data_IF_741890298029
#
_entry.id   IF_741890298029
#
_cell.length_a   1.000
_cell.length_b   1.000
_cell.length_c   1.000
_cell.angle_alpha   90.00
_cell.angle_beta   90.00
_cell.angle_gamma   90.00
#
_symmetry.space_group_name_H-M   'P 1'
#
loop_
_entity.id
_entity.type
_entity.pdbx_description
1 polymer ?
2 non-polymer ?
3 non-polymer ?
4 water ?
#
# COMPACT_ATOMS: atom_id res chain seq x y z
N UNK A 15 -27.44 22.70 -10.95
CA UNK A 15 -26.47 21.91 -11.72
C UNK A 15 -27.01 21.43 -13.10
N UNK A 16 -26.09 21.17 -14.02
CA UNK A 16 -26.31 21.14 -15.47
C UNK A 16 -26.11 19.73 -16.03
N UNK A 17 -26.97 19.33 -16.97
CA UNK A 17 -26.87 18.01 -17.62
C UNK A 17 -26.04 18.15 -18.89
N UNK A 18 -25.26 17.14 -19.25
CA UNK A 18 -24.53 17.31 -20.52
C UNK A 18 -24.24 15.92 -21.06
N UNK A 19 -24.84 15.58 -22.19
CA UNK A 19 -24.90 14.20 -22.56
C UNK A 19 -25.48 13.44 -21.40
N UNK A 20 -24.90 12.30 -21.05
CA UNK A 20 -25.43 11.52 -19.95
C UNK A 20 -24.82 11.91 -18.61
N UNK A 21 -24.05 12.99 -18.56
CA UNK A 21 -23.30 13.38 -17.39
C UNK A 21 -23.93 14.61 -16.73
N UNK A 22 -23.52 14.88 -15.50
CA UNK A 22 -24.03 16.02 -14.74
C UNK A 22 -22.85 16.78 -14.13
N UNK A 23 -22.90 18.10 -14.19
CA UNK A 23 -21.81 18.93 -13.73
C UNK A 23 -22.34 19.99 -12.79
N UNK A 24 -21.59 20.25 -11.71
CA UNK A 24 -22.08 21.10 -10.63
C UNK A 24 -20.95 21.97 -10.14
N UNK A 25 -21.12 23.28 -10.14
CA UNK A 25 -19.97 24.07 -9.74
C UNK A 25 -19.97 24.18 -8.22
N UNK A 26 -18.86 23.84 -7.60
CA UNK A 26 -18.77 23.79 -6.16
C UNK A 26 -18.13 25.04 -5.59
N UNK A 27 -17.34 25.76 -6.41
CA UNK A 27 -16.54 26.92 -6.01
C UNK A 27 -16.03 27.57 -7.28
N UNK A 28 -15.56 28.84 -7.22
CA UNK A 28 -15.07 29.55 -8.41
C UNK A 28 -14.41 28.72 -9.50
N UNK A 29 -13.40 27.91 -9.15
CA UNK A 29 -12.64 27.16 -10.14
C UNK A 29 -12.67 25.66 -9.88
N UNK A 30 -13.75 25.21 -9.23
CA UNK A 30 -13.93 23.83 -8.83
C UNK A 30 -15.32 23.39 -9.25
N UNK A 31 -15.41 22.32 -10.03
CA UNK A 31 -16.67 21.69 -10.39
C UNK A 31 -16.59 20.23 -9.99
N UNK A 32 -17.74 19.64 -9.76
CA UNK A 32 -17.87 18.20 -9.56
C UNK A 32 -18.54 17.59 -10.79
N UNK A 33 -17.86 16.61 -11.41
CA UNK A 33 -18.45 15.87 -12.53
C UNK A 33 -19.09 14.57 -12.05
N UNK A 34 -20.16 14.17 -12.72
CA UNK A 34 -20.94 13.00 -12.32
C UNK A 34 -21.33 12.15 -13.53
N UNK A 35 -21.02 10.86 -13.46
CA UNK A 35 -21.41 9.91 -14.48
C UNK A 35 -22.16 8.75 -13.83
N UNK A 36 -22.82 7.95 -14.66
CA UNK A 36 -23.74 6.94 -14.18
C UNK A 36 -23.45 5.60 -14.83
N UNK A 37 -23.69 4.53 -14.09
CA UNK A 37 -23.59 3.21 -14.68
C UNK A 37 -24.80 2.40 -14.24
N UNK A 38 -25.45 1.72 -15.17
CA UNK A 38 -26.55 0.83 -14.82
C UNK A 38 -25.97 -0.47 -14.28
N UNK A 39 -26.12 -0.72 -12.98
CA UNK A 39 -25.67 -1.95 -12.37
C UNK A 39 -26.86 -2.85 -12.10
N UNK A 40 -26.82 -4.11 -12.49
CA UNK A 40 -28.05 -4.93 -12.61
C UNK A 40 -28.58 -5.35 -11.26
N UNK A 41 -29.81 -4.96 -10.95
CA UNK A 41 -30.45 -5.20 -9.69
C UNK A 41 -30.67 -3.95 -8.86
N UNK A 42 -29.82 -2.93 -9.05
CA UNK A 42 -29.96 -1.64 -8.39
C UNK A 42 -30.12 -0.48 -9.37
N UNK A 43 -30.01 -0.71 -10.67
CA UNK A 43 -30.14 0.39 -11.59
C UNK A 43 -28.93 1.31 -11.52
N UNK A 44 -29.18 2.60 -11.73
CA UNK A 44 -28.11 3.57 -11.99
C UNK A 44 -27.35 3.92 -10.73
N UNK A 45 -26.04 4.09 -10.89
CA UNK A 45 -25.17 4.49 -9.79
C UNK A 45 -24.34 5.69 -10.23
N UNK A 46 -24.32 6.71 -9.39
CA UNK A 46 -23.61 7.93 -9.71
C UNK A 46 -22.17 7.84 -9.20
N UNK A 47 -21.27 8.52 -9.91
CA UNK A 47 -19.89 8.60 -9.45
C UNK A 47 -19.40 10.01 -9.74
N UNK A 48 -18.81 10.63 -8.72
CA UNK A 48 -18.35 12.02 -8.75
C UNK A 48 -16.83 12.07 -8.82
N UNK A 49 -16.33 12.99 -9.64
CA UNK A 49 -14.96 13.44 -9.58
C UNK A 49 -14.91 14.96 -9.57
N UNK A 50 -13.70 15.50 -9.67
CA UNK A 50 -13.52 16.94 -9.65
C UNK A 50 -12.82 17.45 -10.91
N UNK A 51 -13.16 18.67 -11.25
CA UNK A 51 -12.52 19.45 -12.31
C UNK A 51 -12.08 20.74 -11.65
N UNK A 52 -10.86 21.18 -11.95
CA UNK A 52 -10.24 22.31 -11.24
C UNK A 52 -9.50 23.17 -12.23
N UNK A 53 -9.85 24.46 -12.29
CA UNK A 53 -9.16 25.40 -13.16
C UNK A 53 -8.07 26.10 -12.37
N UNK A 54 -6.82 25.94 -12.80
CA UNK A 54 -5.67 26.51 -12.11
C UNK A 54 -4.92 27.28 -13.19
N UNK A 55 -5.11 28.61 -13.22
CA UNK A 55 -4.43 29.45 -14.19
C UNK A 55 -4.89 29.13 -15.61
N UNK A 56 -3.92 28.80 -16.47
CA UNK A 56 -4.21 28.36 -17.83
C UNK A 56 -4.51 26.89 -17.99
N UNK A 57 -4.46 26.11 -16.91
CA UNK A 57 -4.61 24.66 -16.94
C UNK A 57 -5.93 24.24 -16.33
N UNK A 58 -6.36 23.03 -16.68
CA UNK A 58 -7.38 22.34 -15.91
C UNK A 58 -6.79 21.02 -15.42
N UNK A 59 -7.13 20.68 -14.18
CA UNK A 59 -6.71 19.47 -13.50
C UNK A 59 -7.96 18.61 -13.30
N UNK A 60 -7.87 17.33 -13.61
CA UNK A 60 -8.97 16.40 -13.37
C UNK A 60 -8.63 15.45 -12.22
N UNK A 61 -9.62 15.23 -11.36
CA UNK A 61 -9.54 14.28 -10.28
C UNK A 61 -10.57 13.19 -10.57
N UNK A 62 -10.09 12.02 -11.01
CA UNK A 62 -10.85 10.80 -11.28
C UNK A 62 -11.54 10.82 -12.64
N UNK A 63 -11.55 9.68 -13.31
CA UNK A 63 -12.24 9.59 -14.59
C UNK A 63 -13.71 9.35 -14.32
N UNK A 64 -14.47 9.17 -15.39
CA UNK A 64 -15.82 8.64 -15.30
C UNK A 64 -15.77 7.11 -15.41
N UNK A 65 -16.93 6.47 -15.22
CA UNK A 65 -17.02 5.02 -15.33
C UNK A 65 -16.38 4.49 -16.62
N UNK A 66 -16.51 5.19 -17.73
CA UNK A 66 -16.16 4.62 -19.03
C UNK A 66 -15.32 5.60 -19.82
N UNK A 67 -14.71 5.08 -20.89
CA UNK A 67 -13.98 5.94 -21.82
C UNK A 67 -14.90 6.96 -22.49
N UNK A 68 -16.12 6.55 -22.86
CA UNK A 68 -17.00 7.47 -23.57
C UNK A 68 -17.45 8.61 -22.67
N UNK A 69 -17.82 8.29 -21.42
CA UNK A 69 -18.20 9.31 -20.45
C UNK A 69 -17.05 10.26 -20.16
N UNK A 70 -15.82 9.74 -20.20
CA UNK A 70 -14.64 10.57 -19.91
C UNK A 70 -14.33 11.50 -21.09
N UNK A 71 -14.45 10.99 -22.31
CA UNK A 71 -14.47 11.86 -23.49
C UNK A 71 -15.51 12.97 -23.34
N UNK A 72 -16.69 12.63 -22.78
CA UNK A 72 -17.71 13.64 -22.56
C UNK A 72 -17.26 14.69 -21.55
N UNK A 73 -16.56 14.25 -20.48
CA UNK A 73 -15.96 15.21 -19.54
C UNK A 73 -15.05 16.17 -20.30
N UNK A 74 -14.17 15.61 -21.13
CA UNK A 74 -13.20 16.45 -21.83
C UNK A 74 -13.90 17.45 -22.74
N UNK A 75 -14.95 16.99 -23.42
CA UNK A 75 -15.77 17.85 -24.27
C UNK A 75 -16.38 19.00 -23.49
N UNK A 76 -16.98 18.68 -22.34
CA UNK A 76 -17.54 19.72 -21.49
C UNK A 76 -16.47 20.70 -21.01
N UNK A 77 -15.24 20.24 -20.76
CA UNK A 77 -14.20 21.16 -20.34
C UNK A 77 -13.83 22.07 -21.49
N UNK A 78 -13.76 21.48 -22.67
CA UNK A 78 -13.55 22.27 -23.85
C UNK A 78 -14.60 23.38 -23.93
N UNK A 79 -15.86 23.04 -23.68
CA UNK A 79 -16.93 24.00 -23.90
C UNK A 79 -17.05 25.03 -22.78
N UNK A 80 -16.95 24.60 -21.53
CA UNK A 80 -17.23 25.54 -20.44
C UNK A 80 -15.99 26.24 -19.91
N UNK A 81 -14.79 25.79 -20.24
CA UNK A 81 -13.58 26.37 -19.66
C UNK A 81 -12.59 26.67 -20.78
N UNK A 82 -12.42 25.71 -21.69
CA UNK A 82 -11.68 25.90 -22.93
C UNK A 82 -10.24 26.32 -22.67
N UNK A 83 -9.63 25.62 -21.74
CA UNK A 83 -8.27 25.52 -21.27
C UNK A 83 -7.80 24.08 -21.49
N UNK A 84 -6.50 23.88 -21.76
CA UNK A 84 -6.00 22.51 -21.92
C UNK A 84 -6.00 21.76 -20.59
N UNK A 85 -6.18 20.43 -20.68
CA UNK A 85 -6.13 19.58 -19.50
C UNK A 85 -4.69 19.15 -19.27
N UNK A 86 -4.09 19.67 -18.20
CA UNK A 86 -2.69 19.40 -17.94
C UNK A 86 -2.49 17.97 -17.43
N UNK A 87 -3.28 17.57 -16.43
CA UNK A 87 -3.03 16.31 -15.76
C UNK A 87 -4.33 15.79 -15.17
N UNK A 88 -4.39 14.47 -15.02
CA UNK A 88 -5.43 13.81 -14.23
C UNK A 88 -4.79 13.06 -13.07
N UNK A 89 -5.48 13.06 -11.93
CA UNK A 89 -5.18 12.19 -10.79
C UNK A 89 -6.38 11.27 -10.58
N UNK A 90 -6.12 9.97 -10.42
CA UNK A 90 -7.17 9.01 -10.10
C UNK A 90 -6.91 8.47 -8.69
N UNK A 91 -7.98 8.20 -7.96
CA UNK A 91 -7.85 8.02 -6.53
C UNK A 91 -7.85 6.56 -6.06
N UNK A 92 -8.12 5.60 -6.94
CA UNK A 92 -7.79 4.18 -6.73
C UNK A 92 -8.24 3.35 -7.93
N UNK A 93 -7.79 2.10 -7.94
CA UNK A 93 -7.90 1.27 -9.13
C UNK A 93 -9.22 0.50 -9.15
N UNK A 94 -10.32 1.25 -9.18
CA UNK A 94 -11.64 0.70 -9.50
C UNK A 94 -12.25 1.48 -10.66
N UNK A 95 -13.36 0.95 -11.18
CA UNK A 95 -13.90 1.45 -12.44
C UNK A 95 -14.49 2.86 -12.32
N UNK A 96 -15.16 3.16 -11.20
CA UNK A 96 -15.72 4.50 -11.07
C UNK A 96 -14.61 5.55 -11.09
N UNK A 97 -13.38 5.17 -10.74
CA UNK A 97 -12.31 6.15 -10.64
C UNK A 97 -11.31 6.07 -11.77
N UNK A 98 -11.10 4.87 -12.35
CA UNK A 98 -10.17 4.68 -13.46
C UNK A 98 -10.78 4.12 -14.73
N UNK A 99 -12.10 4.00 -14.82
CA UNK A 99 -12.67 3.38 -16.00
C UNK A 99 -12.31 4.04 -17.31
N UNK A 100 -11.97 5.33 -17.28
CA UNK A 100 -11.71 6.06 -18.50
C UNK A 100 -10.27 6.51 -18.72
N UNK A 101 -9.30 5.68 -18.35
CA UNK A 101 -7.90 6.06 -18.56
C UNK A 101 -7.53 6.14 -20.03
N UNK A 102 -8.12 5.27 -20.86
CA UNK A 102 -7.82 5.30 -22.30
C UNK A 102 -8.22 6.63 -22.94
N UNK A 103 -9.37 7.18 -22.53
CA UNK A 103 -9.79 8.45 -23.10
C UNK A 103 -8.77 9.55 -22.80
N UNK A 104 -8.33 9.62 -21.55
CA UNK A 104 -7.35 10.62 -21.15
C UNK A 104 -6.06 10.45 -21.93
N UNK A 105 -5.61 9.20 -22.09
CA UNK A 105 -4.37 8.97 -22.82
C UNK A 105 -4.52 9.36 -24.28
N UNK A 106 -5.69 9.11 -24.86
CA UNK A 106 -5.94 9.48 -26.25
C UNK A 106 -6.02 10.98 -26.43
N UNK A 107 -6.50 11.70 -25.43
CA UNK A 107 -6.35 13.15 -25.41
C UNK A 107 -4.94 13.60 -25.03
N UNK A 108 -4.00 12.66 -24.90
CA UNK A 108 -2.64 12.97 -24.53
C UNK A 108 -2.50 13.75 -23.23
N UNK A 109 -3.41 13.53 -22.28
CA UNK A 109 -3.34 14.13 -20.95
C UNK A 109 -2.47 13.26 -20.06
N UNK A 110 -1.57 13.89 -19.29
CA UNK A 110 -0.72 13.18 -18.35
C UNK A 110 -1.53 12.65 -17.15
N UNK A 111 -1.40 11.37 -16.86
CA UNK A 111 -2.16 10.73 -15.79
C UNK A 111 -1.28 10.33 -14.62
N UNK A 112 -1.86 10.38 -13.43
CA UNK A 112 -1.15 10.10 -12.21
C UNK A 112 -2.02 9.25 -11.31
N UNK A 113 -1.39 8.26 -10.66
CA UNK A 113 -2.05 7.51 -9.61
C UNK A 113 -1.04 7.06 -8.57
N UNK A 114 -1.58 6.60 -7.44
CA UNK A 114 -0.77 5.87 -6.47
C UNK A 114 -0.04 4.74 -7.19
N UNK A 115 1.25 4.59 -6.89
CA UNK A 115 2.03 3.51 -7.46
C UNK A 115 1.35 2.17 -7.23
N UNK A 116 0.78 1.99 -6.03
CA UNK A 116 0.00 0.78 -5.76
C UNK A 116 -1.20 0.66 -6.69
N UNK A 117 -1.84 1.79 -7.03
CA UNK A 117 -2.95 1.71 -7.96
C UNK A 117 -2.47 1.17 -9.30
N UNK A 118 -1.33 1.68 -9.78
CA UNK A 118 -0.79 1.24 -11.04
C UNK A 118 -0.36 -0.22 -10.99
N UNK A 119 0.09 -0.70 -9.82
CA UNK A 119 0.42 -2.11 -9.69
C UNK A 119 -0.83 -2.98 -9.69
N UNK A 120 -1.89 -2.53 -9.00
CA UNK A 120 -3.14 -3.28 -8.94
C UNK A 120 -3.95 -3.25 -10.25
N UNK A 121 -3.82 -2.18 -11.03
CA UNK A 121 -4.76 -1.92 -12.13
C UNK A 121 -4.92 -3.08 -13.10
N UNK A 122 -3.86 -3.74 -13.58
CA UNK A 122 -4.07 -4.86 -14.51
C UNK A 122 -4.96 -5.94 -13.91
N UNK A 123 -4.73 -6.30 -12.65
CA UNK A 123 -5.60 -7.28 -12.03
C UNK A 123 -6.96 -6.73 -11.68
N UNK A 124 -7.12 -5.43 -11.43
CA UNK A 124 -8.53 -5.04 -11.36
C UNK A 124 -9.11 -4.65 -12.71
N UNK A 125 -8.45 -5.01 -13.80
CA UNK A 125 -8.92 -4.74 -15.13
C UNK A 125 -8.96 -3.29 -15.53
N UNK A 126 -8.11 -2.44 -14.94
CA UNK A 126 -7.98 -1.05 -15.32
C UNK A 126 -6.67 -0.83 -16.08
N UNK A 127 -6.61 0.28 -16.81
CA UNK A 127 -5.38 0.75 -17.45
C UNK A 127 -4.61 1.58 -16.44
N UNK A 128 -3.36 1.21 -16.18
CA UNK A 128 -2.56 2.01 -15.25
C UNK A 128 -2.42 3.45 -15.72
N UNK A 129 -2.22 4.36 -14.76
CA UNK A 129 -1.80 5.71 -15.13
C UNK A 129 -0.37 5.67 -15.66
N UNK A 130 0.04 6.78 -16.28
CA UNK A 130 1.38 6.85 -16.85
C UNK A 130 2.43 7.10 -15.78
N UNK A 131 2.03 7.70 -14.67
CA UNK A 131 2.96 8.15 -13.64
C UNK A 131 2.51 7.62 -12.28
N UNK A 132 3.48 7.41 -11.37
CA UNK A 132 3.19 6.82 -10.06
C UNK A 132 3.55 7.80 -8.94
N UNK A 133 2.57 8.13 -8.11
CA UNK A 133 2.80 8.89 -6.88
C UNK A 133 3.32 7.94 -5.80
N UNK A 134 4.22 8.43 -4.94
CA UNK A 134 4.60 7.71 -3.74
C UNK A 134 4.42 8.63 -2.56
N UNK A 135 4.43 8.06 -1.35
CA UNK A 135 4.03 8.81 -0.17
C UNK A 135 5.02 8.61 0.96
N UNK A 136 5.14 9.65 1.79
CA UNK A 136 5.88 9.62 3.02
C UNK A 136 5.15 8.77 4.05
N UNK A 137 5.86 8.41 5.11
CA UNK A 137 5.23 7.67 6.19
C UNK A 137 4.09 8.45 6.83
N UNK A 138 4.10 9.78 6.73
CA UNK A 138 3.03 10.58 7.32
C UNK A 138 1.79 10.67 6.44
N UNK A 139 1.84 10.12 5.22
CA UNK A 139 0.72 10.13 4.30
C UNK A 139 0.88 11.08 3.14
N UNK A 140 1.70 12.11 3.27
CA UNK A 140 1.77 13.15 2.26
C UNK A 140 2.52 12.67 1.02
N UNK A 141 2.05 13.11 -0.14
CA UNK A 141 2.69 12.72 -1.39
C UNK A 141 4.10 13.24 -1.37
N UNK A 142 5.03 12.44 -1.88
CA UNK A 142 6.38 12.92 -2.17
C UNK A 142 6.23 13.92 -3.31
N UNK A 143 6.66 15.18 -3.14
CA UNK A 143 6.36 16.19 -4.17
C UNK A 143 7.09 15.95 -5.48
N UNK A 144 8.25 15.29 -5.45
CA UNK A 144 8.93 14.92 -6.69
C UNK A 144 7.98 14.18 -7.64
N UNK A 145 7.14 13.30 -7.09
CA UNK A 145 6.33 12.43 -7.91
C UNK A 145 5.02 13.10 -8.35
N UNK A 146 4.70 14.28 -7.83
CA UNK A 146 3.52 15.03 -8.24
C UNK A 146 3.94 16.42 -8.70
N UNK A 147 4.72 16.51 -9.79
CA UNK A 147 5.24 17.81 -10.23
C UNK A 147 4.11 18.72 -10.71
N UNK A 148 4.16 19.98 -10.26
CA UNK A 148 3.28 21.03 -10.72
C UNK A 148 1.81 20.58 -10.64
N UNK A 149 1.37 20.31 -9.43
CA UNK A 149 -0.05 19.95 -9.22
C UNK A 149 -0.82 21.20 -8.76
N UNK A 150 -0.16 22.36 -8.68
CA UNK A 150 -0.85 23.54 -8.20
C UNK A 150 -1.58 23.36 -6.89
N UNK A 151 -2.89 23.65 -6.85
CA UNK A 151 -3.64 23.59 -5.59
C UNK A 151 -3.99 22.20 -5.11
N UNK A 152 -3.66 21.16 -5.87
CA UNK A 152 -4.07 19.79 -5.51
C UNK A 152 -3.07 19.26 -4.49
N UNK A 153 -3.53 19.00 -3.27
CA UNK A 153 -2.71 18.41 -2.22
C UNK A 153 -3.17 16.97 -2.02
N UNK A 154 -2.29 16.02 -2.33
CA UNK A 154 -2.65 14.60 -2.38
C UNK A 154 -2.18 13.93 -1.08
N UNK A 155 -3.07 13.18 -0.45
CA UNK A 155 -2.79 12.54 0.82
C UNK A 155 -3.21 11.08 0.76
N UNK A 156 -2.31 10.17 1.15
CA UNK A 156 -2.67 8.78 1.25
C UNK A 156 -3.05 8.46 2.71
N UNK A 157 -4.32 8.26 3.03
CA UNK A 157 -4.72 8.13 4.43
C UNK A 157 -4.50 6.75 5.04
N UNK A 158 -4.06 5.79 4.24
CA UNK A 158 -3.96 4.43 4.73
C UNK A 158 -5.04 3.57 4.10
N UNK A 159 -4.96 2.25 4.29
CA UNK A 159 -5.92 1.35 3.68
C UNK A 159 -7.33 1.44 4.28
N UNK A 160 -8.35 1.59 3.43
CA UNK A 160 -9.75 1.63 3.87
C UNK A 160 -10.69 0.98 2.87
N UNK A 161 -11.25 1.76 1.94
CA UNK A 161 -12.12 1.21 0.85
C UNK A 161 -11.27 0.28 -0.01
N UNK A 162 -10.06 0.71 -0.32
CA UNK A 162 -9.10 -0.13 -1.06
C UNK A 162 -7.77 0.04 -0.32
N UNK A 163 -6.82 -0.83 -0.54
CA UNK A 163 -5.53 -0.55 0.07
C UNK A 163 -4.85 0.65 -0.60
N UNK A 164 -5.33 1.09 -1.75
CA UNK A 164 -4.60 2.13 -2.54
C UNK A 164 -5.33 3.49 -2.58
N UNK A 165 -6.47 3.60 -1.90
CA UNK A 165 -7.29 4.85 -1.94
C UNK A 165 -6.49 6.08 -1.53
N UNK A 166 -6.50 7.11 -2.37
CA UNK A 166 -5.80 8.40 -2.07
C UNK A 166 -6.85 9.52 -2.05
N UNK A 167 -6.50 10.69 -1.52
CA UNK A 167 -7.45 11.79 -1.33
C UNK A 167 -6.80 13.10 -1.75
N UNK A 168 -7.61 14.10 -2.10
CA UNK A 168 -7.05 15.34 -2.66
C UNK A 168 -7.81 16.53 -2.07
N UNK A 169 -7.10 17.41 -1.35
CA UNK A 169 -7.64 18.71 -0.99
C UNK A 169 -7.28 19.76 -2.04
N UNK A 170 -8.10 20.81 -2.15
CA UNK A 170 -7.83 21.89 -3.09
C UNK A 170 -7.48 23.15 -2.30
N UNK A 171 -6.22 23.58 -2.45
CA UNK A 171 -5.78 24.86 -1.92
C UNK A 171 -6.73 25.97 -2.36
N UNK A 172 -6.87 26.99 -1.52
CA UNK A 172 -7.70 28.11 -1.89
C UNK A 172 -9.18 27.84 -1.91
N UNK A 173 -9.60 26.69 -1.38
CA UNK A 173 -11.01 26.38 -1.18
C UNK A 173 -11.10 25.72 0.18
N UNK A 174 -12.31 25.43 0.63
CA UNK A 174 -12.49 24.54 1.76
C UNK A 174 -13.08 23.20 1.31
N UNK A 175 -12.59 22.71 0.17
CA UNK A 175 -12.98 21.44 -0.41
C UNK A 175 -11.83 20.45 -0.26
N UNK A 176 -12.16 19.29 0.27
CA UNK A 176 -11.33 18.10 0.21
C UNK A 176 -12.15 16.99 -0.42
N UNK A 177 -11.47 16.11 -1.16
CA UNK A 177 -12.09 15.02 -1.88
C UNK A 177 -11.67 13.71 -1.23
N UNK A 178 -12.66 13.02 -0.63
CA UNK A 178 -12.49 11.72 -0.01
C UNK A 178 -12.61 10.53 -0.94
N UNK A 179 -13.15 10.71 -2.13
CA UNK A 179 -13.29 9.58 -3.04
C UNK A 179 -14.24 8.56 -2.46
N UNK A 180 -13.94 7.28 -2.67
CA UNK A 180 -14.80 6.20 -2.17
C UNK A 180 -14.55 5.91 -0.71
N UNK A 181 -13.51 6.50 -0.10
CA UNK A 181 -13.25 6.30 1.32
C UNK A 181 -14.38 6.84 2.20
N UNK A 182 -14.89 8.05 1.89
CA UNK A 182 -15.87 8.75 2.73
C UNK A 182 -17.26 8.51 2.19
N UNK A 183 -18.19 8.16 3.08
CA UNK A 183 -19.62 8.06 2.86
C UNK A 183 -20.33 9.25 3.51
N UNK A 184 -21.64 9.34 3.29
CA UNK A 184 -22.31 10.60 3.61
C UNK A 184 -22.78 10.51 5.05
N UNK A 185 -23.04 11.68 5.66
CA UNK A 185 -23.34 11.66 7.10
C UNK A 185 -24.59 10.86 7.44
N UNK A 186 -25.53 10.70 6.51
CA UNK A 186 -26.75 9.94 6.75
C UNK A 186 -26.71 8.57 6.08
N UNK A 187 -25.51 8.05 5.84
CA UNK A 187 -25.35 6.79 5.11
C UNK A 187 -25.58 5.62 6.04
N UNK A 188 -26.14 4.54 5.49
CA UNK A 188 -26.46 3.39 6.32
C UNK A 188 -25.32 2.40 6.40
N UNK A 189 -24.52 2.24 5.35
CA UNK A 189 -23.33 1.39 5.40
C UNK A 189 -22.17 2.09 4.71
N UNK A 190 -21.07 1.35 4.55
CA UNK A 190 -19.83 1.83 3.96
C UNK A 190 -19.70 1.43 2.49
N UNK A 191 -20.71 0.81 1.92
CA UNK A 191 -20.68 0.53 0.50
C UNK A 191 -19.92 -0.73 0.20
N UNK A 192 -19.26 -0.78 -0.96
CA UNK A 192 -18.55 -1.99 -1.35
C UNK A 192 -17.32 -2.18 -0.47
N UNK A 193 -17.35 -3.20 0.39
CA UNK A 193 -16.20 -3.55 1.22
C UNK A 193 -15.47 -4.79 0.72
N UNK A 194 -15.77 -5.24 -0.52
CA UNK A 194 -15.16 -6.45 -1.02
C UNK A 194 -13.66 -6.36 -1.23
N UNK A 195 -13.12 -5.13 -1.28
CA UNK A 195 -11.68 -4.91 -1.41
C UNK A 195 -11.12 -4.13 -0.23
N UNK A 196 -11.88 -4.01 0.85
CA UNK A 196 -11.62 -3.02 1.90
C UNK A 196 -10.73 -3.58 2.99
N UNK A 197 -10.04 -2.68 3.69
CA UNK A 197 -9.27 -3.02 4.88
C UNK A 197 -10.12 -2.66 6.09
N UNK A 198 -10.84 -3.65 6.62
CA UNK A 198 -11.78 -3.40 7.71
C UNK A 198 -11.07 -2.97 8.99
N UNK A 199 -9.79 -3.33 9.13
CA UNK A 199 -9.08 -3.19 10.39
C UNK A 199 -8.56 -1.77 10.57
N UNK A 200 -8.29 -1.11 9.45
CA UNK A 200 -7.68 0.21 9.43
C UNK A 200 -8.56 1.29 8.87
N UNK A 201 -9.76 0.94 8.41
CA UNK A 201 -10.65 1.90 7.71
C UNK A 201 -10.97 3.12 8.58
N UNK A 202 -11.42 2.91 9.81
CA UNK A 202 -11.71 4.07 10.66
C UNK A 202 -10.50 4.97 10.76
N UNK A 203 -9.32 4.37 11.01
CA UNK A 203 -8.13 5.18 11.18
C UNK A 203 -7.80 5.96 9.91
N UNK A 204 -8.04 5.37 8.73
CA UNK A 204 -7.71 6.07 7.48
C UNK A 204 -8.67 7.23 7.23
N UNK A 205 -9.96 7.00 7.46
CA UNK A 205 -10.92 8.10 7.39
C UNK A 205 -10.52 9.25 8.31
N UNK A 206 -10.12 8.92 9.54
CA UNK A 206 -9.79 9.98 10.48
C UNK A 206 -8.49 10.68 10.08
N UNK A 207 -7.53 9.92 9.53
CA UNK A 207 -6.29 10.51 9.05
C UNK A 207 -6.58 11.47 7.93
N UNK A 208 -7.59 11.18 7.12
CA UNK A 208 -7.99 12.08 6.03
C UNK A 208 -8.53 13.39 6.60
N UNK A 209 -9.45 13.28 7.56
CA UNK A 209 -9.82 14.41 8.40
C UNK A 209 -8.65 15.23 8.91
N UNK A 210 -7.77 14.61 9.71
CA UNK A 210 -6.66 15.36 10.28
C UNK A 210 -5.75 15.93 9.21
N UNK A 211 -5.69 15.28 8.04
CA UNK A 211 -4.82 15.77 6.98
C UNK A 211 -5.35 17.05 6.38
N UNK A 212 -6.68 17.19 6.29
CA UNK A 212 -7.29 18.44 5.81
C UNK A 212 -8.18 19.06 6.88
N UNK A 213 -7.60 19.54 7.99
CA UNK A 213 -8.42 19.78 9.20
C UNK A 213 -9.38 20.96 9.08
N UNK A 214 -9.11 21.95 8.22
CA UNK A 214 -9.97 23.11 8.02
C UNK A 214 -11.03 22.88 6.95
N UNK A 215 -10.76 22.04 5.95
CA UNK A 215 -11.69 21.77 4.87
C UNK A 215 -13.09 21.49 5.41
N UNK A 216 -14.07 22.22 4.88
CA UNK A 216 -15.42 22.11 5.39
C UNK A 216 -16.44 21.56 4.39
N UNK A 217 -16.09 21.48 3.11
CA UNK A 217 -16.92 20.83 2.09
C UNK A 217 -16.22 19.54 1.65
N UNK A 218 -16.79 18.41 2.04
CA UNK A 218 -16.22 17.10 1.78
C UNK A 218 -16.91 16.53 0.54
N UNK A 219 -16.20 16.53 -0.58
CA UNK A 219 -16.67 15.88 -1.79
C UNK A 219 -16.43 14.38 -1.70
N UNK A 220 -17.36 13.59 -2.24
CA UNK A 220 -17.34 12.15 -2.11
C UNK A 220 -17.67 11.53 -3.47
N UNK A 221 -17.43 10.22 -3.59
CA UNK A 221 -17.68 9.56 -4.86
C UNK A 221 -19.17 9.46 -5.16
N UNK A 222 -19.98 9.18 -4.13
CA UNK A 222 -21.35 8.70 -4.35
C UNK A 222 -22.41 9.49 -3.62
N UNK A 223 -22.08 10.65 -3.07
CA UNK A 223 -23.11 11.51 -2.54
C UNK A 223 -22.76 12.92 -2.92
N UNK A 224 -23.77 13.79 -2.80
CA UNK A 224 -23.55 15.20 -2.96
C UNK A 224 -22.63 15.68 -1.84
N UNK A 225 -21.88 16.77 -2.08
CA UNK A 225 -20.96 17.30 -1.06
C UNK A 225 -21.62 17.40 0.30
N UNK A 226 -20.84 17.17 1.34
CA UNK A 226 -21.38 17.00 2.68
C UNK A 226 -20.50 17.76 3.65
N UNK A 227 -20.89 17.74 4.91
CA UNK A 227 -20.14 18.34 6.01
C UNK A 227 -19.13 17.36 6.60
N UNK A 228 -18.25 17.87 7.46
CA UNK A 228 -17.26 17.00 8.09
C UNK A 228 -17.91 15.88 8.88
N UNK A 229 -19.23 15.94 9.10
CA UNK A 229 -19.91 14.80 9.72
C UNK A 229 -19.89 13.58 8.82
N UNK A 230 -19.59 13.75 7.54
CA UNK A 230 -19.36 12.60 6.67
C UNK A 230 -18.15 11.81 7.14
N UNK A 231 -17.03 12.50 7.39
CA UNK A 231 -15.83 11.86 7.93
C UNK A 231 -16.15 11.20 9.26
N UNK A 232 -16.80 11.94 10.16
CA UNK A 232 -17.11 11.41 11.48
C UNK A 232 -17.96 10.16 11.38
N UNK A 233 -19.01 10.23 10.54
CA UNK A 233 -19.96 9.15 10.47
C UNK A 233 -19.35 7.93 9.81
N UNK A 234 -18.55 8.15 8.77
CA UNK A 234 -17.82 7.05 8.13
C UNK A 234 -16.89 6.36 9.11
N UNK A 235 -16.08 7.14 9.83
CA UNK A 235 -15.19 6.56 10.84
C UNK A 235 -15.98 5.76 11.88
N UNK A 236 -17.08 6.34 12.40
CA UNK A 236 -17.88 5.68 13.42
C UNK A 236 -18.47 4.37 12.88
N UNK A 237 -18.85 4.38 11.60
CA UNK A 237 -19.36 3.17 10.97
C UNK A 237 -18.28 2.12 10.83
N UNK A 238 -17.04 2.55 10.51
CA UNK A 238 -15.93 1.60 10.36
C UNK A 238 -15.51 1.01 11.70
N UNK A 239 -15.66 1.79 12.79
CA UNK A 239 -15.32 1.31 14.11
C UNK A 239 -16.18 0.12 14.50
N UNK A 240 -17.45 0.14 14.12
CA UNK A 240 -18.37 -0.96 14.35
C UNK A 240 -18.10 -2.15 13.44
N UNK A 241 -17.01 -2.06 12.66
CA UNK A 241 -16.62 -3.16 11.76
C UNK A 241 -15.18 -3.56 12.09
N UNK A 242 -14.81 -3.49 13.37
CA UNK A 242 -13.44 -3.78 13.73
C UNK A 242 -13.36 -4.67 14.95
N UNK B 14 22.58 -29.08 13.44
CA UNK B 14 23.64 -28.11 13.17
C UNK B 14 23.30 -26.64 13.45
N UNK B 15 22.28 -26.39 14.26
CA UNK B 15 21.94 -25.01 14.56
C UNK B 15 22.85 -24.47 15.67
N UNK B 16 22.79 -23.16 15.91
CA UNK B 16 23.49 -22.55 17.03
C UNK B 16 22.51 -21.79 17.92
N UNK B 17 22.58 -22.02 19.24
CA UNK B 17 21.79 -21.28 20.21
C UNK B 17 22.61 -20.11 20.75
N UNK B 18 21.95 -18.97 21.00
CA UNK B 18 22.61 -17.88 21.69
C UNK B 18 21.91 -17.65 23.00
N UNK B 19 20.93 -16.78 23.08
CA UNK B 19 20.16 -16.79 24.30
C UNK B 19 19.03 -17.72 24.02
N UNK B 20 17.93 -17.17 23.50
CA UNK B 20 16.85 -18.03 23.03
C UNK B 20 16.73 -17.90 21.54
N UNK B 21 17.79 -17.40 20.95
CA UNK B 21 17.91 -17.26 19.52
C UNK B 21 18.62 -18.48 18.99
N UNK B 22 18.24 -18.83 17.78
CA UNK B 22 18.74 -20.00 17.10
C UNK B 22 19.09 -19.56 15.70
N UNK B 23 20.24 -20.01 15.21
CA UNK B 23 20.77 -19.55 13.93
C UNK B 23 21.15 -20.77 13.12
N UNK B 24 20.76 -20.80 11.86
CA UNK B 24 21.15 -21.85 10.93
C UNK B 24 21.76 -21.20 9.71
N UNK B 25 22.96 -21.64 9.34
CA UNK B 25 23.57 -21.10 8.14
C UNK B 25 22.88 -21.71 6.92
N UNK B 26 22.44 -20.85 6.03
CA UNK B 26 21.74 -21.26 4.82
C UNK B 26 22.68 -21.36 3.65
N UNK B 27 23.68 -20.50 3.62
CA UNK B 27 24.59 -20.37 2.49
C UNK B 27 25.82 -19.67 2.99
N UNK B 28 26.94 -19.72 2.24
CA UNK B 28 28.20 -19.14 2.73
C UNK B 28 28.07 -17.84 3.51
N UNK B 29 27.23 -16.91 3.04
CA UNK B 29 27.11 -15.59 3.67
C UNK B 29 25.70 -15.30 4.20
N UNK B 30 24.88 -16.33 4.43
CA UNK B 30 23.50 -16.10 4.82
C UNK B 30 23.11 -17.09 5.92
N UNK B 31 22.71 -16.55 7.09
CA UNK B 31 22.11 -17.27 8.19
C UNK B 31 20.63 -16.95 8.35
N UNK B 32 19.88 -17.94 8.80
CA UNK B 32 18.52 -17.74 9.28
C UNK B 32 18.54 -17.53 10.78
N UNK B 33 17.94 -16.44 11.27
CA UNK B 33 17.73 -16.29 12.71
C UNK B 33 16.27 -16.64 13.07
N UNK B 34 16.07 -17.15 14.30
CA UNK B 34 14.77 -17.63 14.74
C UNK B 34 14.55 -17.22 16.18
N UNK B 35 13.36 -16.71 16.49
CA UNK B 35 13.00 -16.37 17.85
C UNK B 35 11.60 -16.91 18.16
N UNK B 36 11.26 -17.04 19.44
CA UNK B 36 10.00 -17.65 19.81
C UNK B 36 9.20 -16.77 20.74
N UNK B 37 7.90 -16.68 20.49
CA UNK B 37 7.00 -16.04 21.44
C UNK B 37 5.96 -17.04 21.87
N UNK B 38 5.81 -17.24 23.18
CA UNK B 38 4.77 -18.11 23.73
C UNK B 38 3.42 -17.43 23.56
N UNK B 39 2.54 -17.98 22.75
CA UNK B 39 1.25 -17.31 22.76
C UNK B 39 0.28 -18.08 23.64
N UNK B 40 -0.52 -17.37 24.44
CA UNK B 40 -1.30 -18.04 25.49
C UNK B 40 -2.48 -18.79 24.88
N UNK B 41 -2.61 -20.07 25.26
CA UNK B 41 -3.53 -20.96 24.62
C UNK B 41 -3.04 -21.56 23.33
N UNK B 42 -1.86 -21.13 22.85
CA UNK B 42 -1.30 -21.61 21.60
C UNK B 42 -0.01 -22.40 21.82
N UNK B 43 0.98 -21.81 22.46
CA UNK B 43 2.32 -22.36 22.53
C UNK B 43 3.31 -21.45 21.83
N UNK B 44 4.57 -21.87 21.81
CA UNK B 44 5.59 -21.02 21.23
C UNK B 44 5.50 -21.01 19.70
N UNK B 45 5.64 -19.81 19.13
CA UNK B 45 5.65 -19.61 17.70
C UNK B 45 7.06 -19.19 17.32
N UNK B 46 7.66 -19.94 16.41
CA UNK B 46 8.94 -19.57 15.80
C UNK B 46 8.72 -18.52 14.72
N UNK B 47 9.64 -17.56 14.67
CA UNK B 47 9.66 -16.56 13.61
C UNK B 47 11.08 -16.44 13.10
N UNK B 48 11.24 -16.49 11.78
CA UNK B 48 12.53 -16.43 11.12
C UNK B 48 12.78 -15.08 10.47
N UNK B 49 14.05 -14.71 10.42
CA UNK B 49 14.55 -13.65 9.58
C UNK B 49 15.92 -14.04 9.07
N UNK B 50 16.66 -13.09 8.48
CA UNK B 50 17.92 -13.40 7.81
C UNK B 50 19.02 -12.45 8.24
N UNK B 51 20.24 -12.97 8.16
CA UNK B 51 21.49 -12.26 8.41
C UNK B 51 22.35 -12.50 7.19
N UNK B 52 22.93 -11.46 6.64
CA UNK B 52 23.63 -11.54 5.37
C UNK B 52 24.96 -10.80 5.50
N UNK B 53 26.07 -11.52 5.38
CA UNK B 53 27.38 -10.88 5.38
C UNK B 53 27.69 -10.44 3.96
N UNK B 54 27.96 -9.15 3.80
CA UNK B 54 28.13 -8.51 2.50
C UNK B 54 29.43 -7.75 2.59
N UNK B 55 30.53 -8.40 2.18
CA UNK B 55 31.84 -7.78 2.28
C UNK B 55 32.17 -7.49 3.73
N UNK B 56 32.40 -6.22 4.05
CA UNK B 56 32.67 -5.81 5.41
C UNK B 56 31.45 -5.45 6.24
N UNK B 57 30.23 -5.71 5.75
CA UNK B 57 28.99 -5.35 6.42
C UNK B 57 28.16 -6.58 6.77
N UNK B 58 27.30 -6.41 7.77
CA UNK B 58 26.19 -7.33 8.01
C UNK B 58 24.90 -6.60 7.70
N UNK B 59 23.99 -7.29 7.04
CA UNK B 59 22.65 -6.80 6.72
C UNK B 59 21.63 -7.72 7.41
N UNK B 60 20.70 -7.12 8.15
CA UNK B 60 19.70 -7.88 8.90
C UNK B 60 18.34 -7.68 8.23
N UNK B 61 17.60 -8.78 8.05
CA UNK B 61 16.25 -8.79 7.50
C UNK B 61 15.34 -9.29 8.61
N UNK B 62 14.56 -8.36 9.18
CA UNK B 62 13.56 -8.60 10.21
C UNK B 62 14.18 -8.67 11.59
N UNK B 63 13.53 -8.01 12.53
CA UNK B 63 13.86 -8.15 13.94
C UNK B 63 13.30 -9.47 14.46
N UNK B 64 13.45 -9.67 15.76
CA UNK B 64 12.79 -10.77 16.44
C UNK B 64 11.49 -10.24 17.07
N UNK B 65 10.82 -11.11 17.82
CA UNK B 65 9.55 -10.72 18.45
C UNK B 65 9.72 -9.53 19.39
N UNK B 66 10.85 -9.46 20.08
CA UNK B 66 11.01 -8.51 21.19
C UNK B 66 12.34 -7.77 21.06
N UNK B 67 12.48 -6.72 21.90
CA UNK B 67 13.75 -5.98 21.98
C UNK B 67 14.88 -6.88 22.49
N UNK B 68 14.64 -7.64 23.56
CA UNK B 68 15.71 -8.46 24.11
C UNK B 68 16.18 -9.50 23.10
N UNK B 69 15.24 -10.17 22.44
CA UNK B 69 15.63 -11.16 21.44
C UNK B 69 16.44 -10.52 20.32
N UNK B 70 16.10 -9.30 19.92
CA UNK B 70 16.82 -8.64 18.84
C UNK B 70 18.23 -8.23 19.28
N UNK B 71 18.36 -7.74 20.52
CA UNK B 71 19.68 -7.50 21.09
C UNK B 71 20.52 -8.76 21.06
N UNK B 72 19.89 -9.90 21.37
CA UNK B 72 20.62 -11.16 21.31
C UNK B 72 21.11 -11.46 19.89
N UNK B 73 20.29 -11.17 18.87
CA UNK B 73 20.77 -11.31 17.48
C UNK B 73 22.00 -10.44 17.27
N UNK B 74 21.95 -9.19 17.76
CA UNK B 74 23.06 -8.25 17.51
C UNK B 74 24.35 -8.75 18.15
N UNK B 75 24.25 -9.22 19.40
CA UNK B 75 25.41 -9.79 20.11
C UNK B 75 25.95 -11.02 19.38
N UNK B 76 25.08 -11.93 18.93
CA UNK B 76 25.57 -13.10 18.21
C UNK B 76 26.29 -12.69 16.94
N UNK B 77 25.80 -11.65 16.26
CA UNK B 77 26.52 -11.14 15.10
C UNK B 77 27.92 -10.68 15.51
N UNK B 78 28.00 -9.81 16.53
CA UNK B 78 29.30 -9.30 16.96
C UNK B 78 30.26 -10.46 17.25
N UNK B 79 29.74 -11.53 17.83
CA UNK B 79 30.60 -12.61 18.30
C UNK B 79 31.00 -13.56 17.18
N UNK B 80 30.06 -13.88 16.28
CA UNK B 80 30.24 -14.94 15.30
C UNK B 80 30.65 -14.43 13.93
N UNK B 81 30.58 -13.12 13.70
CA UNK B 81 30.90 -12.53 12.41
C UNK B 81 31.84 -11.33 12.63
N UNK B 82 31.67 -10.66 13.75
CA UNK B 82 32.37 -9.43 14.07
C UNK B 82 32.56 -8.57 12.81
N UNK B 83 31.43 -8.13 12.29
CA UNK B 83 31.35 -7.07 11.30
C UNK B 83 30.26 -6.10 11.73
N UNK B 84 30.38 -4.83 11.37
CA UNK B 84 29.33 -3.87 11.75
C UNK B 84 28.06 -4.10 10.94
N UNK B 85 26.92 -3.91 11.59
CA UNK B 85 25.61 -4.08 10.97
C UNK B 85 25.26 -2.78 10.27
N UNK B 86 25.30 -2.80 8.93
CA UNK B 86 25.05 -1.61 8.12
C UNK B 86 23.61 -1.15 8.22
N UNK B 87 22.65 -2.03 7.94
CA UNK B 87 21.24 -1.68 7.96
C UNK B 87 20.41 -2.91 8.32
N UNK B 88 19.16 -2.66 8.71
CA UNK B 88 18.14 -3.69 8.81
C UNK B 88 16.95 -3.29 7.93
N UNK B 89 16.29 -4.30 7.33
CA UNK B 89 15.09 -4.11 6.54
C UNK B 89 14.00 -4.95 7.19
N UNK B 90 12.83 -4.35 7.41
CA UNK B 90 11.77 -5.11 8.07
C UNK B 90 10.60 -5.23 7.11
N UNK B 91 9.93 -6.39 7.11
CA UNK B 91 9.13 -6.73 5.94
C UNK B 91 7.62 -6.49 6.09
N UNK B 92 7.13 -6.17 7.29
CA UNK B 92 5.83 -5.53 7.46
C UNK B 92 5.58 -5.24 8.95
N UNK B 93 4.47 -4.57 9.20
CA UNK B 93 4.25 -3.96 10.52
C UNK B 93 3.51 -4.91 11.45
N UNK B 94 4.13 -6.06 11.73
CA UNK B 94 3.61 -6.98 12.72
C UNK B 94 4.73 -7.35 13.67
N UNK B 95 4.35 -7.88 14.84
CA UNK B 95 5.31 -8.04 15.92
C UNK B 95 6.43 -9.02 15.61
N UNK B 96 6.16 -10.12 14.89
CA UNK B 96 7.25 -11.05 14.60
C UNK B 96 8.30 -10.40 13.72
N UNK B 97 7.96 -9.35 12.99
CA UNK B 97 8.90 -8.69 12.11
C UNK B 97 9.46 -7.37 12.65
N UNK B 98 8.66 -6.57 13.36
CA UNK B 98 9.08 -5.24 13.80
C UNK B 98 9.12 -5.10 15.31
N UNK B 99 8.95 -6.18 16.07
CA UNK B 99 8.84 -6.08 17.52
C UNK B 99 10.11 -5.57 18.19
N UNK B 100 11.25 -5.65 17.51
CA UNK B 100 12.51 -5.22 18.09
C UNK B 100 13.14 -3.95 17.53
N UNK B 101 12.34 -3.01 17.03
CA UNK B 101 12.93 -1.82 16.42
C UNK B 101 13.76 -1.03 17.42
N UNK B 102 13.27 -0.90 18.66
CA UNK B 102 13.97 -0.09 19.67
C UNK B 102 15.39 -0.57 19.85
N UNK B 103 15.61 -1.89 19.80
CA UNK B 103 16.97 -2.39 20.00
C UNK B 103 17.88 -2.00 18.85
N UNK B 104 17.35 -2.03 17.62
CA UNK B 104 18.17 -1.66 16.46
C UNK B 104 18.51 -0.18 16.53
N UNK B 105 17.56 0.63 16.98
CA UNK B 105 17.80 2.06 17.07
C UNK B 105 18.76 2.38 18.21
N UNK B 106 18.62 1.67 19.34
CA UNK B 106 19.55 1.82 20.44
C UNK B 106 20.96 1.50 20.00
N UNK B 107 21.11 0.52 19.10
CA UNK B 107 22.40 0.19 18.53
C UNK B 107 22.83 1.15 17.42
N UNK B 108 22.00 2.15 17.11
CA UNK B 108 22.29 3.09 16.06
C UNK B 108 22.25 2.51 14.66
N UNK B 109 21.41 1.50 14.42
CA UNK B 109 21.42 0.82 13.12
C UNK B 109 20.38 1.45 12.20
N UNK B 110 20.77 1.72 10.95
CA UNK B 110 19.85 2.29 9.97
C UNK B 110 18.72 1.29 9.68
N UNK B 111 17.47 1.70 9.87
CA UNK B 111 16.33 0.82 9.66
C UNK B 111 15.48 1.27 8.49
N UNK B 112 15.01 0.29 7.74
CA UNK B 112 14.26 0.51 6.53
C UNK B 112 12.97 -0.28 6.60
N UNK B 113 11.89 0.34 6.14
CA UNK B 113 10.64 -0.38 5.96
C UNK B 113 9.84 0.30 4.85
N UNK B 114 8.97 -0.49 4.22
CA UNK B 114 7.98 0.07 3.30
C UNK B 114 7.31 1.27 3.96
N UNK B 115 7.17 2.36 3.20
CA UNK B 115 6.53 3.56 3.74
C UNK B 115 5.20 3.24 4.39
N UNK B 116 4.42 2.36 3.76
CA UNK B 116 3.13 1.97 4.34
C UNK B 116 3.35 1.25 5.67
N UNK B 117 4.39 0.43 5.78
CA UNK B 117 4.72 -0.18 7.06
C UNK B 117 4.98 0.86 8.14
N UNK B 118 5.73 1.92 7.82
CA UNK B 118 5.98 2.99 8.79
C UNK B 118 4.70 3.76 9.12
N UNK B 119 3.80 3.91 8.15
CA UNK B 119 2.54 4.59 8.42
C UNK B 119 1.61 3.73 9.29
N UNK B 120 1.67 2.42 9.11
CA UNK B 120 0.81 1.52 9.87
C UNK B 120 1.38 1.19 11.24
N UNK B 121 2.69 1.34 11.43
CA UNK B 121 3.32 0.88 12.67
C UNK B 121 2.69 1.45 13.93
N UNK B 122 2.31 2.73 13.99
CA UNK B 122 1.68 3.24 15.22
C UNK B 122 0.46 2.42 15.63
N UNK B 123 -0.48 2.32 14.71
CA UNK B 123 -1.72 1.55 14.91
C UNK B 123 -1.44 0.07 15.20
N UNK B 124 -0.45 -0.54 14.52
CA UNK B 124 -0.29 -1.91 14.98
C UNK B 124 0.67 -2.02 16.16
N UNK B 125 0.87 -0.92 16.87
CA UNK B 125 1.64 -0.87 18.08
C UNK B 125 3.11 -1.11 17.91
N UNK B 126 3.65 -0.94 16.71
CA UNK B 126 5.08 -1.05 16.47
C UNK B 126 5.71 0.33 16.45
N UNK B 127 7.04 0.35 16.47
CA UNK B 127 7.83 1.56 16.27
C UNK B 127 8.26 1.60 14.81
N UNK B 128 8.06 2.73 14.15
CA UNK B 128 8.40 2.82 12.73
C UNK B 128 9.90 2.72 12.51
N UNK B 129 10.26 2.24 11.34
CA UNK B 129 11.63 2.36 10.90
C UNK B 129 11.97 3.82 10.66
N UNK B 130 13.26 4.08 10.56
CA UNK B 130 13.70 5.45 10.38
C UNK B 130 13.59 5.86 8.92
N UNK B 131 13.66 4.90 8.01
CA UNK B 131 13.64 5.18 6.59
C UNK B 131 12.49 4.44 5.92
N UNK B 132 11.96 5.08 4.89
CA UNK B 132 10.82 4.58 4.14
C UNK B 132 11.26 4.15 2.75
N UNK B 133 10.95 2.91 2.42
CA UNK B 133 11.15 2.36 1.09
C UNK B 133 9.91 2.64 0.28
N UNK B 134 10.07 3.05 -0.97
CA UNK B 134 8.93 3.19 -1.86
C UNK B 134 9.21 2.36 -3.12
N UNK B 135 8.21 2.24 -3.97
CA UNK B 135 8.20 1.14 -4.92
C UNK B 135 7.60 1.59 -6.24
N UNK B 136 8.21 1.15 -7.33
CA UNK B 136 7.66 1.39 -8.66
C UNK B 136 6.37 0.58 -8.86
N UNK B 137 5.70 0.84 -9.99
CA UNK B 137 4.45 0.16 -10.27
C UNK B 137 4.66 -1.33 -10.54
N UNK B 138 5.84 -1.73 -11.02
CA UNK B 138 6.14 -3.14 -11.22
C UNK B 138 6.48 -3.85 -9.91
N UNK B 139 6.56 -3.12 -8.81
CA UNK B 139 6.81 -3.71 -7.51
C UNK B 139 8.21 -3.54 -7.01
N UNK B 140 9.17 -3.18 -7.86
CA UNK B 140 10.55 -3.10 -7.40
C UNK B 140 10.77 -1.85 -6.58
N UNK B 141 11.61 -2.00 -5.53
CA UNK B 141 11.96 -0.86 -4.70
C UNK B 141 12.58 0.21 -5.56
N UNK B 142 12.24 1.46 -5.30
CA UNK B 142 12.94 2.59 -5.89
C UNK B 142 14.34 2.66 -5.30
N UNK B 143 15.41 2.44 -6.07
CA UNK B 143 16.73 2.29 -5.45
C UNK B 143 17.16 3.50 -4.64
N UNK B 144 16.69 4.69 -5.02
CA UNK B 144 16.98 5.88 -4.23
C UNK B 144 16.61 5.69 -2.77
N UNK B 145 15.51 4.98 -2.51
CA UNK B 145 15.01 4.83 -1.14
C UNK B 145 15.67 3.66 -0.43
N UNK B 146 16.43 2.83 -1.15
CA UNK B 146 17.20 1.74 -0.58
C UNK B 146 18.66 1.90 -0.99
N UNK B 147 19.34 2.91 -0.45
CA UNK B 147 20.74 3.13 -0.84
C UNK B 147 21.61 2.04 -0.24
N UNK B 148 22.60 1.58 -1.02
CA UNK B 148 23.62 0.68 -0.47
C UNK B 148 23.08 -0.62 0.10
N UNK B 149 22.20 -1.29 -0.61
CA UNK B 149 21.59 -2.51 -0.06
C UNK B 149 22.39 -3.72 -0.54
N UNK B 150 23.50 -3.50 -1.25
CA UNK B 150 24.32 -4.61 -1.67
C UNK B 150 23.48 -5.70 -2.32
N UNK B 151 23.62 -6.95 -1.86
CA UNK B 151 22.93 -8.07 -2.52
C UNK B 151 21.42 -8.12 -2.28
N UNK B 152 20.87 -7.34 -1.36
CA UNK B 152 19.45 -7.36 -1.04
C UNK B 152 18.63 -6.71 -2.15
N UNK B 153 17.86 -7.51 -2.88
CA UNK B 153 16.87 -7.02 -3.82
C UNK B 153 15.50 -7.00 -3.14
N UNK B 154 14.91 -5.82 -2.98
CA UNK B 154 13.66 -5.65 -2.24
C UNK B 154 12.52 -5.46 -3.24
N UNK B 155 11.45 -6.23 -3.07
CA UNK B 155 10.34 -6.28 -4.00
C UNK B 155 9.04 -6.21 -3.22
N UNK B 156 8.15 -5.36 -3.65
CA UNK B 156 6.83 -5.32 -3.03
C UNK B 156 5.87 -6.06 -3.96
N UNK B 157 5.36 -7.22 -3.58
CA UNK B 157 4.54 -8.00 -4.51
C UNK B 157 3.07 -7.62 -4.54
N UNK B 158 2.61 -6.68 -3.72
CA UNK B 158 1.20 -6.40 -3.62
C UNK B 158 0.63 -6.86 -2.30
N UNK B 159 -0.63 -6.52 -2.04
CA UNK B 159 -1.25 -6.83 -0.73
C UNK B 159 -1.55 -8.32 -0.66
N UNK B 160 -1.14 -8.94 0.43
CA UNK B 160 -1.29 -10.38 0.55
C UNK B 160 -1.61 -10.70 1.98
N UNK B 161 -0.57 -11.09 2.70
CA UNK B 161 -0.68 -11.34 4.13
C UNK B 161 -1.02 -10.06 4.90
N UNK B 162 -0.39 -8.93 4.54
CA UNK B 162 -0.86 -7.59 4.92
C UNK B 162 -0.85 -6.72 3.67
N UNK B 163 -1.24 -5.45 3.80
CA UNK B 163 -1.14 -4.61 2.61
C UNK B 163 0.28 -4.12 2.37
N UNK B 164 1.12 -4.19 3.39
CA UNK B 164 2.49 -3.60 3.34
C UNK B 164 3.59 -4.65 3.22
N UNK B 165 3.22 -5.91 3.05
CA UNK B 165 4.22 -7.00 3.03
C UNK B 165 5.24 -6.81 1.89
N UNK B 166 6.52 -6.88 2.21
CA UNK B 166 7.60 -6.74 1.20
C UNK B 166 8.45 -8.00 1.22
N UNK B 167 9.20 -8.25 0.14
CA UNK B 167 9.97 -9.49 -0.02
C UNK B 167 11.41 -9.14 -0.39
N UNK B 168 12.31 -10.07 -0.13
CA UNK B 168 13.73 -9.78 -0.35
C UNK B 168 14.38 -11.02 -0.97
N UNK B 169 15.00 -10.86 -2.14
CA UNK B 169 15.93 -11.84 -2.66
C UNK B 169 17.35 -11.43 -2.30
N UNK B 170 18.23 -12.41 -2.15
CA UNK B 170 19.64 -12.15 -1.83
C UNK B 170 20.45 -12.45 -3.07
N UNK B 171 21.10 -11.41 -3.57
CA UNK B 171 21.76 -11.49 -4.86
C UNK B 171 22.93 -12.44 -4.69
N UNK B 172 23.22 -13.21 -5.74
CA UNK B 172 24.33 -14.14 -5.66
C UNK B 172 24.12 -15.34 -4.76
N UNK B 173 22.87 -15.66 -4.42
CA UNK B 173 22.51 -16.86 -3.69
C UNK B 173 21.32 -17.47 -4.42
N UNK B 174 20.85 -18.65 -3.98
CA UNK B 174 19.57 -19.12 -4.51
C UNK B 174 18.39 -18.67 -3.65
N UNK B 175 18.57 -17.69 -2.78
CA UNK B 175 17.66 -17.47 -1.66
C UNK B 175 16.79 -16.25 -1.91
N UNK B 176 15.48 -16.43 -1.76
CA UNK B 176 14.53 -15.34 -1.65
C UNK B 176 13.73 -15.53 -0.37
N UNK B 177 13.38 -14.41 0.28
CA UNK B 177 12.71 -14.38 1.59
C UNK B 177 11.28 -13.88 1.43
N UNK B 178 10.32 -14.77 1.62
CA UNK B 178 8.93 -14.37 1.48
C UNK B 178 8.29 -13.76 2.71
N UNK B 179 8.93 -13.86 3.88
CA UNK B 179 8.30 -13.36 5.09
C UNK B 179 7.00 -14.10 5.37
N UNK B 180 6.02 -13.38 5.91
CA UNK B 180 4.76 -14.02 6.27
C UNK B 180 3.85 -14.28 5.07
N UNK B 181 4.29 -13.94 3.85
CA UNK B 181 3.41 -14.07 2.69
C UNK B 181 3.29 -15.52 2.24
N UNK B 182 4.41 -16.23 2.25
CA UNK B 182 4.55 -17.58 1.71
C UNK B 182 4.51 -18.57 2.86
N UNK B 183 3.70 -19.60 2.67
CA UNK B 183 3.64 -20.68 3.68
C UNK B 183 4.31 -21.90 3.04
N UNK B 184 4.66 -22.91 3.83
CA UNK B 184 5.39 -24.06 3.28
C UNK B 184 4.43 -24.93 2.47
N UNK B 185 5.01 -25.83 1.67
CA UNK B 185 4.23 -26.58 0.67
C UNK B 185 3.30 -27.61 1.31
N UNK B 186 3.54 -27.96 2.57
CA UNK B 186 2.72 -28.92 3.29
C UNK B 186 1.70 -28.23 4.20
N UNK B 187 1.69 -26.90 4.22
CA UNK B 187 0.97 -26.17 5.24
C UNK B 187 -0.54 -26.29 5.06
N UNK B 188 -1.24 -26.30 6.20
CA UNK B 188 -2.68 -26.56 6.18
C UNK B 188 -3.46 -25.35 5.67
N UNK B 189 -3.06 -24.15 6.06
CA UNK B 189 -3.78 -22.93 5.73
C UNK B 189 -2.79 -21.81 5.47
N UNK B 190 -3.33 -20.61 5.23
CA UNK B 190 -2.54 -19.40 5.07
C UNK B 190 -2.32 -18.67 6.38
N UNK B 191 -2.58 -19.30 7.52
CA UNK B 191 -2.26 -18.67 8.81
C UNK B 191 -3.15 -17.48 9.12
N UNK B 192 -2.55 -16.44 9.68
CA UNK B 192 -3.32 -15.31 10.22
C UNK B 192 -3.75 -14.38 9.10
N UNK B 193 -5.06 -14.31 8.86
CA UNK B 193 -5.59 -13.48 7.78
C UNK B 193 -6.38 -12.28 8.32
N UNK B 194 -6.26 -11.98 9.62
CA UNK B 194 -6.99 -10.86 10.20
C UNK B 194 -6.66 -9.53 9.57
N UNK B 195 -5.49 -9.41 8.94
CA UNK B 195 -5.05 -8.20 8.28
C UNK B 195 -4.83 -8.42 6.79
N UNK B 196 -5.33 -9.51 6.23
CA UNK B 196 -4.93 -9.97 4.91
C UNK B 196 -5.87 -9.48 3.83
N UNK B 197 -5.32 -9.37 2.61
CA UNK B 197 -6.08 -8.99 1.41
C UNK B 197 -6.45 -10.25 0.66
N UNK B 198 -7.73 -10.60 0.70
CA UNK B 198 -8.12 -11.88 0.10
C UNK B 198 -8.16 -11.82 -1.42
N UNK B 199 -8.63 -10.73 -2.02
CA UNK B 199 -8.74 -10.74 -3.49
C UNK B 199 -7.36 -10.80 -4.17
N UNK B 200 -6.31 -10.35 -3.50
CA UNK B 200 -4.99 -10.20 -4.17
C UNK B 200 -3.88 -11.16 -3.70
N UNK B 201 -4.09 -11.92 -2.62
CA UNK B 201 -3.02 -12.78 -2.04
C UNK B 201 -2.40 -13.73 -3.07
N UNK B 202 -3.21 -14.37 -3.90
CA UNK B 202 -2.70 -15.35 -4.88
C UNK B 202 -1.84 -14.62 -5.91
N UNK B 203 -2.32 -13.45 -6.33
CA UNK B 203 -1.52 -12.70 -7.28
C UNK B 203 -0.20 -12.25 -6.66
N UNK B 204 -0.24 -11.80 -5.39
CA UNK B 204 1.00 -11.35 -4.75
C UNK B 204 1.97 -12.51 -4.54
N UNK B 205 1.47 -13.67 -4.11
CA UNK B 205 2.37 -14.81 -3.99
C UNK B 205 3.03 -15.12 -5.35
N UNK B 206 2.23 -15.12 -6.42
CA UNK B 206 2.78 -15.40 -7.74
C UNK B 206 3.74 -14.30 -8.18
N UNK B 207 3.43 -13.05 -7.83
CA UNK B 207 4.30 -11.92 -8.18
C UNK B 207 5.65 -12.03 -7.51
N UNK B 208 5.67 -12.49 -6.27
CA UNK B 208 6.92 -12.75 -5.59
C UNK B 208 7.69 -13.85 -6.31
N UNK B 209 6.97 -14.90 -6.74
CA UNK B 209 7.60 -15.93 -7.54
C UNK B 209 8.24 -15.39 -8.81
N UNK B 210 7.50 -14.59 -9.57
CA UNK B 210 7.98 -14.01 -10.81
C UNK B 210 9.08 -12.98 -10.56
N UNK B 211 9.13 -12.37 -9.38
CA UNK B 211 10.14 -11.37 -9.11
C UNK B 211 11.51 -11.99 -8.93
N UNK B 212 11.58 -13.17 -8.30
CA UNK B 212 12.83 -13.91 -8.11
C UNK B 212 12.69 -15.26 -8.82
N UNK B 213 12.74 -15.26 -10.15
CA UNK B 213 12.36 -16.48 -10.88
C UNK B 213 13.35 -17.62 -10.74
N UNK B 214 14.64 -17.37 -10.46
CA UNK B 214 15.61 -18.46 -10.37
C UNK B 214 15.81 -18.93 -8.92
N UNK B 215 15.32 -18.17 -7.93
CA UNK B 215 15.49 -18.53 -6.53
C UNK B 215 14.89 -19.90 -6.25
N UNK B 216 15.67 -20.76 -5.63
CA UNK B 216 15.23 -22.14 -5.37
C UNK B 216 15.18 -22.51 -3.90
N UNK B 217 15.73 -21.71 -2.99
CA UNK B 217 15.54 -21.89 -1.55
C UNK B 217 14.70 -20.73 -1.03
N UNK B 218 13.44 -21.03 -0.71
CA UNK B 218 12.44 -20.04 -0.34
C UNK B 218 12.34 -20.01 1.18
N UNK B 219 12.79 -18.89 1.77
CA UNK B 219 12.86 -18.69 3.23
C UNK B 219 11.61 -17.96 3.70
N UNK B 220 11.05 -18.40 4.82
CA UNK B 220 9.72 -17.99 5.23
C UNK B 220 9.75 -17.67 6.72
N UNK B 221 8.71 -16.98 7.20
CA UNK B 221 8.76 -16.54 8.58
C UNK B 221 8.62 -17.70 9.54
N UNK B 222 7.84 -18.73 9.19
CA UNK B 222 7.38 -19.74 10.14
C UNK B 222 7.63 -21.17 9.69
N UNK B 223 8.50 -21.40 8.74
CA UNK B 223 8.86 -22.78 8.50
C UNK B 223 10.32 -22.81 8.07
N UNK B 224 10.90 -24.00 8.14
CA UNK B 224 12.22 -24.18 7.59
C UNK B 224 12.20 -23.82 6.11
N UNK B 225 13.37 -23.48 5.53
CA UNK B 225 13.43 -23.18 4.10
C UNK B 225 12.83 -24.30 3.27
N UNK B 226 12.29 -23.92 2.12
CA UNK B 226 11.46 -24.82 1.30
C UNK B 226 11.81 -24.59 -0.17
N UNK B 227 11.20 -25.38 -1.02
CA UNK B 227 11.32 -25.25 -2.46
C UNK B 227 10.25 -24.31 -3.02
N UNK B 228 10.41 -23.94 -4.30
CA UNK B 228 9.40 -23.07 -4.91
C UNK B 228 8.01 -23.63 -4.80
N UNK B 229 7.87 -24.92 -4.47
CA UNK B 229 6.55 -25.48 -4.21
C UNK B 229 5.84 -24.77 -3.07
N UNK B 230 6.61 -24.10 -2.18
CA UNK B 230 6.02 -23.19 -1.20
C UNK B 230 5.23 -22.09 -1.90
N UNK B 231 5.80 -21.47 -2.94
CA UNK B 231 5.09 -20.39 -3.61
C UNK B 231 3.84 -20.93 -4.29
N UNK B 232 3.97 -22.06 -4.98
CA UNK B 232 2.83 -22.64 -5.70
C UNK B 232 1.71 -23.02 -4.75
N UNK B 233 2.06 -23.65 -3.61
CA UNK B 233 1.06 -24.07 -2.66
C UNK B 233 0.38 -22.88 -2.00
N UNK B 234 1.18 -21.86 -1.64
CA UNK B 234 0.62 -20.64 -1.08
C UNK B 234 -0.37 -20.02 -2.05
N UNK B 235 -0.01 -19.98 -3.34
CA UNK B 235 -0.90 -19.38 -4.32
C UNK B 235 -2.19 -20.18 -4.48
N UNK B 236 -2.10 -21.52 -4.48
CA UNK B 236 -3.31 -22.31 -4.69
C UNK B 236 -4.25 -22.18 -3.50
N UNK B 237 -3.69 -22.24 -2.29
CA UNK B 237 -4.49 -21.98 -1.10
C UNK B 237 -5.16 -20.60 -1.19
N UNK B 238 -4.44 -19.59 -1.70
CA UNK B 238 -5.05 -18.25 -1.81
C UNK B 238 -6.10 -18.18 -2.91
N UNK B 239 -5.94 -18.99 -3.96
CA UNK B 239 -6.98 -19.08 -5.00
C UNK B 239 -8.28 -19.56 -4.40
N UNK B 240 -8.22 -20.53 -3.50
CA UNK B 240 -9.45 -21.12 -2.89
C UNK B 240 -10.01 -20.14 -1.86
N UNK B 241 -9.66 -18.85 -1.92
CA UNK B 241 -10.12 -17.84 -0.93
C UNK B 241 -10.73 -16.68 -1.69
N UNK B 242 -10.53 -16.65 -3.01
CA UNK B 242 -11.03 -15.60 -3.87
C UNK B 242 -12.52 -15.78 -4.12
X LIG C 1 -13.74 1.55 -5.26
X LIG D 1 -16.98 3.91 -5.23
X LIG E 1 -21.47 2.12 -3.49
X LIG E 1 -20.54 1.56 -4.25
X LIG E 1 -19.11 1.95 -4.21
X LIG E 1 -18.37 2.34 -2.99
X LIG E 1 -20.95 0.52 -5.26
X LIG E 1 -18.81 1.80 -6.65
X LIG E 1 -17.82 0.75 -7.17
X LIG E 1 -16.60 0.74 -6.30
X LIG E 1 -16.82 -0.06 -9.15
X LIG E 1 -18.39 2.00 -5.26
X LIG E 1 -18.48 1.67 -1.83
X LIG E 1 -17.65 3.33 -3.08
X LIG E 1 -15.64 1.65 -6.46
X LIG E 1 -16.49 -0.11 -5.43
X LIG E 1 -17.38 1.07 -8.50
X LIG E 1 -20.48 1.24 -6.80
X LIG F 1 2.26 -10.61 9.89
X LIG G 1 4.01 -14.16 10.54
X LIG H 1 1.00 -17.99 11.95
X LIG H 1 1.05 -16.71 12.30
X LIG H 1 1.64 -15.68 11.43
X LIG H 1 1.65 -15.74 9.96
X LIG H 1 0.52 -16.29 13.63
X LIG H 1 2.53 -14.36 13.32
X LIG H 1 1.88 -12.98 13.50
X LIG H 1 1.77 -12.34 12.15
X LIG H 1 1.73 -11.39 15.18
X LIG H 1 2.19 -14.65 11.92
X LIG H 1 0.55 -16.09 9.30
X LIG H 1 2.68 -15.48 9.34
X LIG H 1 2.75 -11.97 11.50
X LIG H 1 0.56 -12.16 11.63
X LIG H 1 2.63 -12.11 14.36
X LIG H 1 1.86 -15.53 14.47
#
# INVERSE_FOLDING_TARGET
GEIRPTIGQQMETGDQRFGDLVFRQLAPNVWQHTSYLDMPGFGAVASNGLIVRDGGRVLVVDTAWTDDQTAQILNWIKQEINLPVALAVVTHAHQDKMGGMDALHAAGIATYANALSNQLAPQEGMVAAQHSLTFAANGWVEPATAPNFGPLKVFYPGPGHTSDNITVGIDGTDIAFGGCLIKDSKAKSLGNLGDADTEHYAASARAFGAAFPKASMIVMSHSAPDSRAAITHTARMADKLR
GEIRPTIGQQMETGDQRFGDLVFRQLAPNVWQHTSYLDMPGFGAVASNGLIVRDGGRVLVVDTAWTDDQTAQILNWIKQEINLPVALAVVTHAHQDKMGGMDALHAAGIATYANALSNQLAPQEGMVAAQHSLTFAANGWVEPATAPNFGPLKVFYPGPGHTSDNITVGIDGTDIAFGGCLIKDSKAKSLGNLGDADTEHYAASARAFGAAFPKASMIVMSHSAPDSRAAITHTARMADKLR
ZN ZN
ZN ZN
7T6 C1 C2 C3 C4 C5 C6 C7 C8 CO9 N1 O1 O2 O4 O5 O9 S
ZN ZN
ZN ZN
7T6 C1 C2 C3 C4 C5 C6 C7 C8 CO9 N1 O1 O2 O4 O5 O9 S
#
